data_IF_506543278861
#
_entry.id   IF_506543278861
#
_cell.length_a   1.000
_cell.length_b   1.000
_cell.length_c   1.000
_cell.angle_alpha   90.00
_cell.angle_beta   90.00
_cell.angle_gamma   90.00
#
_symmetry.space_group_name_H-M   'P 1'
#
loop_
_entity.id
_entity.type
_entity.pdbx_description
1 polymer ?
#
# COMPACT_ATOMS: atom_id res chain seq x y z
N UNK A 1 -6.02 -10.39 42.66
CA UNK A 1 -5.74 -10.92 41.33
C UNK A 1 -4.61 -9.65 40.92
N UNK A 2 -3.11 -10.26 40.71
CA UNK A 2 -2.25 -9.71 40.56
C UNK A 2 -1.80 -9.55 38.85
N UNK A 3 -1.57 -8.39 38.24
CA UNK A 3 -1.50 -8.63 36.66
C UNK A 3 -0.14 -8.92 36.43
N UNK A 4 0.21 -10.03 35.79
CA UNK A 4 1.41 -9.99 35.58
C UNK A 4 1.96 -9.69 34.25
N UNK A 5 2.49 -8.37 34.51
CA UNK A 5 3.73 -7.47 33.56
C UNK A 5 4.71 -8.44 32.86
N UNK A 6 4.65 -8.84 31.89
CA UNK A 6 5.35 -9.88 30.99
C UNK A 6 6.41 -9.04 30.55
N UNK A 7 8.11 -9.34 30.54
CA UNK A 7 9.26 -9.04 30.26
C UNK A 7 9.05 -8.49 28.90
N UNK A 8 9.81 -7.05 28.44
CA UNK A 8 10.19 -6.63 27.50
C UNK A 8 11.51 -7.34 27.08
N UNK A 9 11.15 -7.84 25.83
CA UNK A 9 12.38 -7.67 25.03
C UNK A 9 12.56 -7.42 23.60
N UNK A 10 13.57 -6.87 23.65
CA UNK A 10 14.20 -6.33 22.69
C UNK A 10 14.58 -7.12 21.03
N UNK A 11 14.51 -6.65 20.11
CA UNK A 11 14.52 -7.72 19.14
C UNK A 11 15.60 -6.36 18.00
N UNK A 12 15.93 -6.84 17.43
CA UNK A 12 16.94 -6.92 16.54
C UNK A 12 16.65 -6.98 14.90
N UNK A 13 16.29 -6.54 14.16
CA UNK A 13 15.69 -6.99 13.12
C UNK A 13 16.71 -7.40 11.93
N UNK A 14 16.70 -8.31 12.04
CA UNK A 14 17.74 -9.11 10.97
C UNK A 14 17.19 -9.17 9.45
N UNK A 15 17.72 -7.75 8.45
CA UNK A 15 17.51 -8.39 7.24
C UNK A 15 18.71 -9.06 6.86
N UNK A 16 18.31 -10.29 6.58
CA UNK A 16 19.25 -10.72 5.15
C UNK A 16 19.09 -9.98 3.92
N UNK A 17 20.01 -9.28 3.14
CA UNK A 17 20.60 -9.50 2.06
C UNK A 17 19.54 -8.52 0.92
N UNK A 18 19.23 -7.51 1.21
CA UNK A 18 18.80 -6.68 0.14
C UNK A 18 17.70 -5.51 0.85
N UNK A 19 18.47 -4.14 0.80
CA UNK A 19 17.49 -2.81 1.35
C UNK A 19 15.78 -3.55 0.91
N UNK A 20 15.34 -3.64 1.82
CA UNK A 20 13.76 -3.57 1.77
C UNK A 20 13.15 -2.75 1.28
N UNK A 21 12.51 -3.39 0.00
CA UNK A 21 11.89 -1.82 -0.48
C UNK A 21 9.90 -2.04 -0.11
N UNK A 22 8.91 -1.07 -0.88
CA UNK A 22 8.04 -0.99 -0.33
C UNK A 22 7.42 -0.81 -1.79
N UNK A 23 6.47 -2.01 -2.04
CA UNK A 23 5.41 -1.74 -3.67
C UNK A 23 4.48 -0.94 -3.22
N UNK A 24 4.50 -0.28 -4.39
CA UNK A 24 3.13 0.86 -4.82
C UNK A 24 3.04 0.46 -6.04
N UNK A 25 1.62 1.02 -6.32
CA UNK A 25 0.78 0.28 -7.92
C UNK A 25 0.78 1.85 -8.07
N UNK A 26 0.56 1.92 -9.25
CA UNK A 26 0.65 3.23 -9.84
C UNK A 26 -1.10 3.40 -10.59
N UNK A 27 -1.54 4.55 -9.85
CA UNK A 27 -3.32 4.34 -10.11
C UNK A 27 -3.40 5.10 -11.03
N UNK A 28 -2.97 6.75 -11.03
CA UNK A 28 -2.94 7.72 -11.84
C UNK A 28 -1.76 8.51 -12.33
N UNK A 29 -1.88 9.16 -13.48
CA UNK A 29 -0.75 9.95 -13.77
C UNK A 29 -1.58 11.55 -13.38
N UNK A 30 -1.48 12.45 -12.98
CA UNK A 30 -2.26 13.67 -12.86
C UNK A 30 -0.74 15.07 -13.14
N UNK A 31 -0.91 15.14 -14.58
CA UNK A 31 -0.38 16.03 -15.14
C UNK A 31 -0.15 16.14 -16.62
N UNK A 32 -0.51 16.35 -17.26
CA UNK A 32 -0.43 16.73 -18.61
C UNK A 32 0.22 17.55 -19.04
N UNK A 33 1.55 17.59 -20.02
CA UNK A 33 2.25 18.31 -20.19
C UNK A 33 1.85 19.73 -20.88
N UNK A 34 0.67 19.83 -21.00
CA UNK A 34 -0.04 20.97 -21.93
C UNK A 34 0.34 22.57 -21.41
N UNK A 35 0.56 23.00 -19.95
CA UNK A 35 0.33 24.00 -19.45
C UNK A 35 2.17 24.81 -19.19
N UNK A 36 2.36 24.51 -20.54
CA UNK A 36 3.39 25.94 -20.53
C UNK A 36 2.93 27.63 -20.37
N UNK A 37 2.80 28.06 -19.79
CA UNK A 37 2.35 29.04 -18.98
C UNK A 37 3.14 30.02 -19.41
N UNK A 38 3.36 30.80 -20.85
CA UNK A 38 3.89 31.77 -20.86
C UNK A 38 2.92 33.20 -19.95
N UNK A 39 3.97 34.06 -18.67
CA UNK A 39 2.81 34.86 -18.15
C UNK A 39 3.48 34.83 -16.81
N UNK A 40 4.61 35.96 -15.92
CA UNK A 40 4.45 36.34 -15.16
C UNK A 40 4.56 35.31 -13.24
N UNK A 41 5.26 35.00 -13.02
CA UNK A 41 5.09 34.39 -11.91
C UNK A 41 4.35 32.91 -11.57
N UNK A 42 4.07 32.06 -12.69
CA UNK A 42 3.62 30.97 -12.68
C UNK A 42 4.15 29.67 -11.87
N UNK A 43 3.67 29.36 -10.59
CA UNK A 43 4.12 27.99 -9.91
C UNK A 43 4.44 27.38 -11.27
N UNK A 44 5.14 26.54 -11.09
CA UNK A 44 5.82 25.09 -11.68
C UNK A 44 5.33 23.92 -10.91
N UNK A 45 3.67 23.94 -12.06
CA UNK A 45 3.05 22.24 -11.41
C UNK A 45 4.14 21.11 -11.67
N UNK A 46 5.09 20.42 -11.19
CA UNK A 46 5.77 18.99 -11.06
C UNK A 46 4.49 18.23 -10.99
N UNK A 47 4.56 17.26 -12.57
CA UNK A 47 3.41 16.15 -12.98
C UNK A 47 3.55 15.30 -11.80
N UNK A 48 2.48 14.99 -10.96
CA UNK A 48 2.71 14.27 -9.73
C UNK A 48 1.74 12.84 -10.16
N UNK A 49 2.38 11.85 -9.20
CA UNK A 49 1.62 10.64 -9.93
C UNK A 49 1.47 9.73 -8.50
N UNK A 50 -0.35 9.37 -8.55
CA UNK A 50 -0.63 8.82 -7.53
C UNK A 50 -0.45 7.51 -7.60
N UNK A 51 -0.10 6.93 -6.39
CA UNK A 51 0.45 5.31 -6.09
C UNK A 51 -0.14 5.00 -5.23
N UNK A 52 -1.34 3.37 -4.66
CA UNK A 52 -1.53 2.98 -3.86
C UNK A 52 -0.68 1.90 -3.28
N UNK A 53 -0.30 1.88 -2.21
CA UNK A 53 -0.16 0.63 -1.04
C UNK A 53 -0.85 0.08 0.13
N UNK A 54 -0.19 -1.15 0.10
CA UNK A 54 -1.45 -2.37 1.34
C UNK A 54 -0.49 -1.89 2.02
N UNK A 55 -1.33 -1.63 3.47
CA UNK A 55 -1.28 -1.56 4.84
C UNK A 55 -1.94 -2.42 5.70
N UNK A 56 -1.86 -2.05 6.70
CA UNK A 56 -2.84 -2.18 8.40
C UNK A 56 -3.05 -1.19 8.75
N UNK A 57 -4.27 -0.77 9.15
CA UNK A 57 -4.22 0.59 10.37
C UNK A 57 -4.39 -0.39 11.52
N UNK A 58 -4.30 0.35 12.29
CA UNK A 58 -4.18 0.20 13.91
C UNK A 58 -4.80 1.17 14.80
N UNK A 59 -6.23 1.30 15.06
CA UNK A 59 -7.06 2.17 15.84
C UNK A 59 -6.62 2.43 17.44
N UNK A 60 -5.10 1.92 17.80
CA UNK A 60 -5.06 1.65 19.51
C UNK A 60 -3.01 2.13 18.98
N UNK A 61 -3.07 3.47 20.11
CA UNK A 61 -1.58 4.17 20.49
C UNK A 61 -1.19 2.68 20.44
N UNK A 62 -0.33 1.43 20.24
CA UNK A 62 -0.34 0.09 20.42
C UNK A 62 1.53 0.81 20.19
N UNK A 63 1.99 0.80 21.10
CA UNK A 63 3.70 1.32 20.99
C UNK A 63 4.61 0.61 19.91
N UNK A 64 5.29 0.82 19.65
CA UNK A 64 6.06 0.36 18.24
C UNK A 64 5.69 -1.12 17.91
N UNK A 65 4.66 -1.81 16.95
CA UNK A 65 4.07 -3.26 16.74
C UNK A 65 5.44 -4.05 16.29
N UNK A 66 5.82 -4.54 17.27
CA UNK A 66 7.16 -5.79 16.67
C UNK A 66 5.86 -7.15 16.07
N UNK A 67 6.27 -7.37 15.39
CA UNK A 67 5.50 -8.66 15.10
C UNK A 67 6.51 -9.90 15.11
N UNK A 68 6.68 -9.97 16.29
CA UNK A 68 7.67 -11.91 16.52
C UNK A 68 7.28 -12.75 16.04
N UNK A 69 7.85 -13.52 15.15
CA UNK A 69 7.59 -14.40 15.10
C UNK A 69 8.56 -15.66 15.82
N UNK A 70 7.29 -15.99 16.77
CA UNK A 70 8.01 -16.53 18.22
C UNK A 70 7.43 -17.87 17.85
N UNK A 71 8.52 -18.47 16.86
CA UNK A 71 8.89 -20.14 17.02
C UNK A 71 7.78 -21.10 16.64
N UNK A 72 7.11 -20.27 15.94
CA UNK A 72 5.65 -20.73 15.24
C UNK A 72 6.46 -21.29 13.45
N UNK A 73 6.05 -22.51 12.87
CA UNK A 73 6.38 -23.09 11.72
C UNK A 73 5.91 -22.14 10.49
N UNK A 74 4.97 -20.99 10.68
CA UNK A 74 5.16 -20.49 9.71
C UNK A 74 5.43 -18.87 9.34
N UNK A 75 6.19 -18.37 8.35
CA UNK A 75 6.84 -17.28 8.16
C UNK A 75 5.94 -16.02 8.10
N UNK A 76 5.90 -15.23 9.16
CA UNK A 76 5.37 -13.86 8.79
C UNK A 76 5.25 -13.02 7.95
N UNK A 77 4.64 -12.20 7.22
CA UNK A 77 4.69 -11.31 6.09
C UNK A 77 5.55 -10.25 6.64
N UNK A 78 6.57 -9.59 5.62
CA UNK A 78 7.55 -8.64 6.13
C UNK A 78 6.40 -7.13 6.03
N UNK A 79 7.19 -6.40 7.22
CA UNK A 79 6.10 -4.86 7.34
C UNK A 79 7.00 -3.93 7.44
N UNK A 80 6.89 -2.97 7.29
CA UNK A 80 7.30 -1.29 7.43
C UNK A 80 6.44 -0.88 8.57
N UNK A 81 6.66 -0.22 9.84
CA UNK A 81 6.13 0.71 10.33
C UNK A 81 6.43 2.15 10.22
N UNK A 82 5.56 3.12 9.64
CA UNK A 82 4.95 4.01 9.41
C UNK A 82 4.11 5.29 10.37
N UNK A 83 4.36 5.67 11.01
CA UNK A 83 3.21 6.45 11.81
C UNK A 83 2.63 5.24 12.88
N UNK A 84 1.29 4.85 12.87
CA UNK A 84 0.76 3.63 13.15
C UNK A 84 0.06 2.97 12.25
N UNK A 85 0.71 2.73 11.12
CA UNK A 85 0.69 2.28 9.95
C UNK A 85 1.39 0.82 9.78
N UNK A 86 1.09 -0.31 9.71
CA UNK A 86 2.06 -1.25 9.21
C UNK A 86 1.71 -1.63 7.68
N UNK A 87 2.71 -1.29 6.91
CA UNK A 87 3.12 -1.27 5.88
C UNK A 87 3.83 -2.74 4.72
N UNK A 88 2.90 -3.23 4.16
CA UNK A 88 3.14 -4.78 4.07
C UNK A 88 4.22 -4.61 2.52
N UNK A 89 5.41 -5.19 2.83
CA UNK A 89 6.14 -5.19 2.04
C UNK A 89 6.66 -6.42 1.17
N UNK A 90 5.94 -7.75 1.36
CA UNK A 90 6.09 -8.61 0.65
C UNK A 90 6.03 -10.03 1.07
N UNK A 91 6.04 -10.76 0.69
CA UNK A 91 5.02 -12.19 1.22
C UNK A 91 5.62 -12.87 2.43
N UNK A 92 5.15 -13.59 2.95
CA UNK A 92 5.55 -14.53 3.74
C UNK A 92 7.18 -15.25 3.65
N UNK A 93 7.89 -14.95 4.43
CA UNK A 93 9.46 -15.38 3.52
C UNK A 93 10.09 -15.04 2.51
N UNK A 94 9.70 -13.90 2.07
CA UNK A 94 9.76 -13.38 0.48
C UNK A 94 9.57 -11.63 0.81
N UNK A 95 10.67 -11.62 -0.20
CA UNK A 95 10.59 -9.88 -0.49
C UNK A 95 9.73 -9.28 -1.54
N UNK A 96 9.30 -10.31 -2.70
CA UNK A 96 8.36 -9.83 -3.50
C UNK A 96 7.35 -10.63 -4.01
N UNK A 97 5.76 -10.38 -4.16
CA UNK A 97 4.84 -11.04 -4.75
C UNK A 97 5.11 -11.79 -6.20
N UNK A 98 5.22 -12.58 -6.27
CA UNK A 98 5.80 -13.88 -7.41
C UNK A 98 4.42 -14.27 -8.20
N UNK A 99 3.27 -14.89 -6.96
CA UNK A 99 2.25 -15.10 -7.63
C UNK A 99 0.99 -14.18 -6.70
N UNK A 100 -0.48 -14.38 -7.61
CA UNK A 100 -1.60 -14.13 -6.93
C UNK A 100 -1.90 -15.09 -5.90
N UNK A 101 -1.82 -16.23 -5.96
CA UNK A 101 -1.93 -16.82 -4.69
C UNK A 101 -1.00 -16.49 -3.31
N UNK A 102 0.33 -15.82 -3.53
CA UNK A 102 1.09 -15.70 -2.59
C UNK A 102 0.55 -14.15 -1.76
N UNK A 103 -0.39 -13.13 -2.55
CA UNK A 103 -1.05 -11.91 -2.56
C UNK A 103 -2.07 -12.46 -1.27
N UNK A 104 -2.82 -13.27 -1.93
CA UNK A 104 -3.95 -13.79 -1.48
C UNK A 104 -3.94 -14.71 0.34
N UNK A 105 -2.57 -15.30 0.05
CA UNK A 105 -2.04 -16.25 1.36
C UNK A 105 -1.89 -14.70 2.10
N UNK A 106 -1.02 -13.66 1.93
CA UNK A 106 -0.49 -12.85 2.92
C UNK A 106 -1.79 -11.98 3.41
N UNK A 107 -2.63 -12.05 2.23
CA UNK A 107 -3.92 -11.12 3.08
C UNK A 107 -4.28 -11.73 3.95
N UNK A 108 -4.90 -13.54 3.87
CA UNK A 108 -5.64 -13.96 4.52
C UNK A 108 -4.53 -14.24 6.23
N UNK A 109 -3.13 -14.36 6.15
CA UNK A 109 -2.25 -14.25 6.96
C UNK A 109 -2.22 -12.99 7.95
N UNK A 110 -2.81 -12.21 7.37
CA UNK A 110 -2.79 -10.91 8.58
C UNK A 110 -4.26 -10.91 8.78
N UNK A 111 -5.26 -11.48 7.92
CA UNK A 111 -6.94 -11.17 8.74
C UNK A 111 -6.85 -12.02 9.86
N UNK A 112 -5.83 -13.06 10.09
CA UNK A 112 -5.84 -14.61 10.96
C UNK A 112 -5.11 -14.18 12.04
N UNK A 113 -3.97 -13.37 12.02
CA UNK A 113 -2.89 -13.06 12.89
C UNK A 113 -3.54 -12.89 14.42
N UNK A 114 -4.70 -12.40 14.34
CA UNK A 114 -4.74 -12.63 16.15
C UNK A 114 -6.00 -13.72 16.78
N UNK A 115 -5.80 -15.13 16.27
CA UNK A 115 -6.10 -16.02 16.96
C UNK A 115 -7.60 -16.51 16.52
N UNK A 116 -7.67 -17.73 15.71
CA UNK A 116 -8.88 -18.00 15.52
C UNK A 116 -10.81 -16.95 15.40
N UNK A 117 -10.20 -15.59 14.75
CA UNK A 117 -11.21 -15.90 13.36
C UNK A 117 -11.19 -14.45 12.75
N UNK A 118 -11.86 -13.82 11.80
CA UNK A 118 -12.05 -12.64 11.12
C UNK A 118 -11.58 -11.14 12.14
N UNK A 119 -10.59 -11.41 13.38
CA UNK A 119 -11.00 -10.43 14.61
C UNK A 119 -9.51 -9.43 14.58
N UNK A 120 -8.33 -10.19 13.33
CA UNK A 120 -7.30 -9.62 13.12
C UNK A 120 -7.13 -8.77 12.27
N UNK A 121 -6.24 -7.94 11.67
CA UNK A 121 -5.72 -6.87 10.88
C UNK A 121 -6.45 -6.52 9.78
N UNK A 122 -7.43 -5.50 9.85
CA UNK A 122 -7.97 -4.94 8.18
C UNK A 122 -6.80 -4.61 7.23
N UNK A 123 -6.89 -4.94 6.52
CA UNK A 123 -6.00 -4.46 4.89
C UNK A 123 -6.52 -3.37 4.57
N UNK A 124 -5.66 -2.25 4.69
CA UNK A 124 -6.08 -0.85 3.93
C UNK A 124 -5.42 -0.64 2.87
N UNK A 125 -5.99 0.36 1.63
CA UNK A 125 -5.39 0.26 0.72
C UNK A 125 -5.47 2.04 0.82
N UNK A 126 -4.16 2.26 0.71
CA UNK A 126 -4.04 3.88 1.02
C UNK A 126 -2.96 4.60 -0.28
N UNK A 127 -2.53 5.80 -0.20
CA UNK A 127 -1.87 6.30 -1.52
C UNK A 127 -0.70 7.31 -1.00
N UNK A 128 0.14 7.45 -2.04
CA UNK A 128 0.89 8.43 -1.86
C UNK A 128 0.85 9.31 -3.08
N UNK A 129 1.54 10.49 -3.34
CA UNK A 129 1.94 11.04 -4.94
C UNK A 129 3.71 11.02 -4.62
N UNK A 130 3.85 10.65 -6.11
CA UNK A 130 5.40 10.53 -6.38
C UNK A 130 5.42 11.73 -7.40
N UNK A 131 6.63 12.62 -7.40
CA UNK A 131 6.99 12.79 -9.12
C UNK A 131 6.97 12.13 -10.05
N UNK A 132 6.10 12.55 -11.04
CA UNK A 132 5.91 11.31 -12.19
C UNK A 132 7.47 11.69 -12.93
N UNK A 133 8.13 12.21 -12.74
CA UNK A 133 9.67 11.98 -13.17
C UNK A 133 10.29 10.82 -12.88
N UNK A 134 10.15 10.64 -11.32
CA UNK A 134 10.45 9.34 -10.72
C UNK A 134 10.26 8.00 -11.40
N UNK A 135 8.98 7.64 -12.05
CA UNK A 135 8.71 6.93 -12.10
C UNK A 135 9.03 6.55 -13.89
N UNK A 136 9.11 8.02 -14.93
CA UNK A 136 9.38 7.75 -15.81
C UNK A 136 10.86 7.42 -16.07
N UNK A 137 11.60 8.12 -15.37
CA UNK A 137 13.52 7.64 -15.10
C UNK A 137 13.07 6.07 -14.77
N UNK A 138 12.38 5.41 -13.75
CA UNK A 138 12.50 4.28 -13.74
C UNK A 138 11.67 3.44 -14.64
N UNK A 139 10.98 3.68 -15.64
CA UNK A 139 10.44 3.16 -16.65
C UNK A 139 11.40 2.70 -17.88
N UNK A 140 12.34 3.41 -18.06
CA UNK A 140 13.21 3.44 -18.80
C UNK A 140 12.64 3.45 -20.52
N UNK A 141 12.01 4.66 -20.69
CA UNK A 141 11.24 4.72 -21.35
C UNK A 141 10.04 4.33 -22.02
N UNK A 142 9.97 2.84 -21.11
CA UNK A 142 8.25 2.32 -20.83
C UNK A 142 7.46 3.18 -21.14
N UNK A 143 6.34 2.92 -21.74
CA UNK A 143 5.04 3.74 -21.31
C UNK A 143 4.61 3.68 -19.97
N UNK A 144 4.51 4.12 -18.64
CA UNK A 144 3.85 3.88 -17.89
C UNK A 144 2.48 3.64 -17.39
N UNK A 145 1.64 2.88 -16.84
CA UNK A 145 0.47 2.06 -17.18
C UNK A 145 0.17 1.92 -16.12
N UNK A 146 -1.34 2.00 -15.49
CA UNK A 146 -2.37 2.22 -14.53
C UNK A 146 -2.16 0.46 -14.18
N UNK A 147 -1.67 -0.03 -12.53
CA UNK A 147 -1.45 -1.30 -12.16
C UNK A 147 0.02 -1.41 -12.15
N UNK A 148 1.00 -0.78 -12.60
CA UNK A 148 2.09 -1.12 -12.40
C UNK A 148 2.53 -0.82 -11.21
N UNK A 149 3.50 -1.97 -10.83
CA UNK A 149 3.95 -1.78 -9.70
C UNK A 149 5.86 -1.84 -9.40
N UNK A 150 5.49 -0.35 -8.63
CA UNK A 150 7.39 -0.16 -8.40
C UNK A 150 7.54 -0.47 -6.97
N UNK A 151 9.07 -0.66 -6.87
CA UNK A 151 9.85 -1.14 -5.65
C UNK A 151 10.07 0.34 -5.33
N UNK A 152 9.63 1.76 -4.25
CA UNK A 152 10.22 2.56 -3.42
C UNK A 152 11.44 1.87 -2.65
N UNK A 153 12.38 2.19 -2.28
CA UNK A 153 13.53 2.39 -1.21
C UNK A 153 12.51 3.13 0.34
N UNK A 154 12.70 2.82 1.41
CA UNK A 154 11.72 2.68 2.81
C UNK A 154 11.80 4.49 2.79
N UNK A 155 13.34 4.90 2.75
CA UNK A 155 13.63 6.63 2.47
C UNK A 155 12.55 7.05 1.73
N UNK A 156 12.67 7.19 0.57
CA UNK A 156 11.44 7.45 -0.17
C UNK A 156 10.69 7.27 0.26
N UNK A 157 10.01 6.44 0.75
CA UNK A 157 8.62 6.16 0.70
C UNK A 157 8.22 6.60 2.16
N UNK A 158 9.30 7.16 3.11
CA UNK A 158 8.84 7.54 4.14
C UNK A 158 8.54 9.12 3.91
N UNK A 159 9.49 9.38 2.84
CA UNK A 159 9.87 10.97 2.68
C UNK A 159 8.26 11.31 2.04
N UNK A 160 7.98 10.61 1.07
CA UNK A 160 6.22 10.51 0.36
C UNK A 160 5.33 10.70 1.38
N UNK A 161 5.51 10.32 2.31
CA UNK A 161 4.60 9.28 3.43
C UNK A 161 4.62 10.92 4.03
N UNK A 162 5.52 11.57 4.96
CA UNK A 162 5.72 12.76 5.45
C UNK A 162 4.98 13.81 4.51
N UNK A 163 5.28 14.09 3.34
CA UNK A 163 4.72 15.29 2.24
C UNK A 163 3.03 15.16 2.02
N UNK A 164 2.48 13.59 2.10
CA UNK A 164 0.98 13.30 2.14
C UNK A 164 0.73 13.95 3.44
N UNK A 165 0.96 13.56 4.83
CA UNK A 165 0.75 14.03 6.34
C UNK A 165 0.97 15.36 6.47
N UNK A 166 1.23 16.17 5.28
CA UNK A 166 1.49 17.63 5.61
C UNK A 166 2.75 18.20 6.37
N UNK A 167 3.80 17.23 6.76
CA UNK A 167 5.20 18.01 7.45
C UNK A 167 5.98 18.13 7.01
N UNK A 168 6.18 17.77 5.21
CA UNK A 168 6.91 18.27 4.55
C UNK A 168 6.24 19.34 3.60
N UNK A 169 6.78 20.77 3.11
CA UNK A 169 6.01 21.28 2.27
C UNK A 169 6.38 20.59 0.50
N UNK A 170 5.68 21.05 -0.40
CA UNK A 170 5.94 20.94 -1.84
C UNK A 170 7.52 20.86 -2.08
N UNK A 171 7.29 22.29 -1.87
CA UNK A 171 9.14 22.28 -2.90
C UNK A 171 10.10 21.91 -1.95
N UNK A 172 9.94 21.44 -0.78
CA UNK A 172 11.22 20.88 0.20
C UNK A 172 11.01 19.37 -0.32
N UNK A 173 10.04 18.84 -0.52
CA UNK A 173 9.77 17.33 -1.18
C UNK A 173 9.94 17.41 -2.62
N UNK A 174 9.96 17.94 -3.73
CA UNK A 174 10.38 17.66 -5.18
C UNK A 174 11.64 18.04 -4.88
N UNK A 175 12.43 18.95 -3.88
CA UNK A 175 13.69 19.23 -4.12
C UNK A 175 14.76 17.26 -3.87
N UNK A 176 13.94 17.34 -2.39
CA UNK A 176 14.46 16.04 -1.58
C UNK A 176 14.37 14.78 -2.06
N UNK A 177 13.11 14.74 -3.22
CA UNK A 177 12.59 13.41 -3.69
C UNK A 177 14.02 13.07 -5.14
N UNK A 178 14.73 14.56 -5.58
CA UNK A 178 15.61 14.36 -6.50
C UNK A 178 16.98 13.54 -6.36
N UNK A 179 16.95 13.58 -4.63
CA UNK A 179 17.80 12.19 -4.14
C UNK A 179 17.90 10.86 -4.01
N UNK A 180 16.73 10.53 -4.66
CA UNK A 180 16.42 9.41 -4.92
C UNK A 180 15.88 9.14 -6.16
N UNK A 181 16.38 9.73 -6.87
CA UNK A 181 16.66 9.34 -8.58
C UNK A 181 17.17 7.84 -8.76
N UNK A 182 16.62 7.58 -9.54
CA UNK A 182 17.40 5.58 -9.92
C UNK A 182 16.94 4.80 -8.53
N UNK A 183 16.49 5.06 -7.45
CA UNK A 183 16.02 4.34 -6.57
C UNK A 183 14.88 3.57 -6.71
N UNK A 184 13.69 3.93 -7.51
CA UNK A 184 12.42 3.67 -7.92
C UNK A 184 12.76 2.50 -9.30
N UNK A 185 12.07 1.17 -8.74
CA UNK A 185 12.58 -0.16 -9.70
C UNK A 185 11.03 -0.59 -9.68
N UNK A 186 11.18 -0.61 -11.15
CA UNK A 186 9.61 -1.57 -11.81
C UNK A 186 9.76 -2.65 -11.07
N UNK A 187 8.34 -3.21 -10.62
CA UNK A 187 8.41 -4.90 -10.63
C UNK A 187 7.41 -5.54 -11.80
N UNK A 188 7.84 -5.83 -12.45
CA UNK A 188 7.04 -6.68 -13.50
C UNK A 188 6.53 -7.54 -13.22
N UNK A 189 6.94 -8.54 -12.54
CA UNK A 189 6.15 -9.77 -12.00
C UNK A 189 5.28 -9.56 -11.31
N UNK A 190 5.41 -8.66 -10.48
CA UNK A 190 4.37 -8.05 -8.93
C UNK A 190 3.27 -7.62 -10.21
N UNK A 191 3.70 -7.20 -11.05
CA UNK A 191 2.88 -6.04 -11.61
C UNK A 191 1.53 -7.03 -12.42
N UNK A 192 2.05 -8.63 -12.65
CA UNK A 192 1.44 -9.36 -13.39
C UNK A 192 0.77 -10.07 -11.97
N UNK A 193 1.34 -10.36 -11.15
CA UNK A 193 0.07 -10.99 -9.98
C UNK A 193 -0.63 -10.30 -9.57
N UNK A 194 -0.51 -8.89 -9.05
CA UNK A 194 -1.25 -8.14 -8.54
C UNK A 194 -1.85 -7.63 -9.62
N UNK A 195 -2.20 -7.33 -11.12
CA UNK A 195 -3.27 -7.55 -12.12
C UNK A 195 -4.00 -9.09 -12.04
N UNK A 196 -3.38 -10.05 -11.97
CA UNK A 196 -3.94 -11.42 -11.96
C UNK A 196 -5.28 -11.91 -10.28
N UNK A 197 -4.38 -11.13 -9.41
CA UNK A 197 -5.03 -11.10 -8.55
C UNK A 197 -6.57 -10.37 -8.73
N UNK A 198 -6.43 -9.15 -8.62
CA UNK A 198 -7.29 -8.19 -8.91
C UNK A 198 -8.47 -8.49 -9.67
N UNK A 199 -8.05 -9.56 -11.19
CA UNK A 199 -9.33 -10.23 -12.24
C UNK A 199 -9.62 -11.25 -10.99
N UNK A 200 -9.56 -12.17 -10.55
CA UNK A 200 -9.39 -13.05 -9.62
C UNK A 200 -10.59 -13.05 -8.98
N UNK A 201 -10.23 -11.49 -7.48
CA UNK A 201 -11.44 -10.86 -6.77
C UNK A 201 -12.38 -10.28 -7.31
N UNK A 202 -12.27 -9.75 -8.53
CA UNK A 202 -13.50 -9.18 -9.64
C UNK A 202 -14.33 -10.44 -9.66
N UNK A 203 -14.16 -11.49 -10.51
CA UNK A 203 -14.83 -12.71 -10.68
C UNK A 203 -15.64 -13.48 -9.24
N UNK A 204 -14.65 -13.45 -8.17
CA UNK A 204 -15.53 -14.22 -7.34
C UNK A 204 -16.52 -12.91 -7.01
N UNK A 205 -16.37 -11.76 -6.59
CA UNK A 205 -17.04 -10.73 -6.40
C UNK A 205 -18.63 -10.25 -7.18
N UNK A 206 -18.45 -10.77 -8.60
CA UNK A 206 -19.21 -11.23 -9.62
C UNK A 206 -19.90 -12.36 -8.98
N UNK A 207 -19.66 -12.43 -8.76
CA UNK A 207 -19.98 -14.77 -8.06
C UNK A 207 -21.09 -14.49 -7.26
N UNK A 208 -20.68 -13.96 -5.89
CA UNK A 208 -21.54 -13.40 -5.02
C UNK A 208 -22.39 -12.19 -5.39
N UNK A 209 -22.52 -11.34 -6.21
CA UNK A 209 -23.25 -10.01 -6.49
C UNK A 209 -24.46 -11.35 -7.33
N UNK A 210 -24.46 -12.13 -7.86
CA UNK A 210 -25.39 -13.34 -8.65
C UNK A 210 -25.70 -13.70 -7.68
N UNK A 211 -25.04 -14.63 -6.59
CA UNK A 211 -25.68 -15.15 -5.56
C UNK A 211 -26.55 -14.72 -4.88
N UNK A 212 -26.08 -13.45 -4.24
CA UNK A 212 -27.37 -12.49 -3.53
C UNK A 212 -28.20 -11.99 -4.10
N UNK A 213 -28.39 -11.73 -5.75
CA UNK A 213 -29.42 -11.42 -6.65
C UNK A 213 -30.29 -12.44 -6.77
N UNK A 214 -29.86 -13.38 -6.38
CA UNK A 214 -30.80 -14.74 -7.10
C UNK A 214 -31.11 -15.09 -5.78
N UNK A 215 -30.79 -15.35 -4.79
CA UNK A 215 -31.08 -14.48 -3.19
C UNK A 215 -32.69 -13.13 -2.91
N UNK A 216 -33.28 -12.80 -3.94
CA UNK A 216 -33.92 -11.25 -3.87
C UNK A 216 -33.12 -10.44 -3.30
N UNK A 217 -32.02 -9.99 -2.99
CA UNK A 217 -31.01 -9.39 -2.27
C UNK A 217 -30.75 -7.92 -3.13
N UNK A 218 -31.28 -6.95 -3.44
CA UNK A 218 -30.98 -5.35 -3.66
C UNK A 218 -30.16 -4.90 -3.28
N UNK A 219 -29.09 -4.21 -4.07
CA UNK A 219 -28.39 -2.91 -3.28
C UNK A 219 -29.29 -1.54 -3.88
N UNK A 220 -29.69 -1.30 -2.35
CA UNK A 220 -31.33 0.02 -2.51
C UNK A 220 -29.80 1.21 -1.97
N UNK A 221 -29.68 2.20 -2.43
CA UNK A 221 -29.12 3.22 -2.21
C UNK A 221 -29.80 3.98 -1.01
N UNK A 222 -28.90 4.10 -0.01
CA UNK A 222 -29.02 4.38 1.09
C UNK A 222 -30.48 5.63 1.37
N UNK A 223 -30.11 6.58 0.61
CA UNK A 223 -30.85 7.81 0.04
C UNK A 223 -32.39 6.66 -0.11
N UNK A 224 -32.68 6.08 -0.68
CA UNK A 224 -33.91 5.10 -1.12
C UNK A 224 -34.16 4.40 0.16
N UNK A 225 -33.95 3.99 1.57
CA UNK A 225 -34.15 3.88 2.36
C UNK A 225 -34.75 4.55 3.42
N UNK A 226 -34.74 6.12 3.20
CA UNK A 226 -35.03 6.84 4.33
C UNK A 226 -37.05 7.13 3.83
N UNK A 227 -37.57 6.81 4.87
CA UNK A 227 -38.57 6.93 4.61
C UNK A 227 -39.46 7.95 4.24
N UNK A 228 -40.08 9.03 3.46
CA UNK A 228 -40.05 10.10 3.34
C UNK A 228 -40.85 10.96 4.90
N UNK A 229 -40.18 11.97 5.03
CA UNK A 229 -40.45 13.01 5.91
C UNK A 229 -42.28 13.42 5.52
N UNK A 230 -43.34 12.32 5.80
CA UNK A 230 -44.67 13.02 5.17
C UNK A 230 -44.93 14.13 6.57
#
# INVERSE_FOLDING_TARGET
>A
MTRKTLPGRKMTLASKGGAASVPVMLESLKGDPGLSGNGSGKKVFHAMSRCNYFCIASDEPGGEFVMTESGGSHPSPSFLMVGMRGVILGPPGGDRFKTSAEIRSTFKAVEYMEGEGPSGFYIDVDDLWLPASLLVSAASGQKQRTGTVYRLSQELFRLAYSHRRGSIGDDAYLKECLRYEGTVEPSPEESESFRQWWKEELEISRGKYYEAKAKGLTLRRREELTPGKG
#
